data_IF_217083818098
#
_entry.id   IF_217083818098
#
_cell.length_a   1.000
_cell.length_b   1.000
_cell.length_c   1.000
_cell.angle_alpha   90.00
_cell.angle_beta   90.00
_cell.angle_gamma   90.00
#
_symmetry.space_group_name_H-M   'P 1'
#
loop_
_entity.id
_entity.type
_entity.pdbx_description
1 polymer ?
#
# COMPACT_ATOMS: atom_id res chain seq x y z
N UNK A 1 -11.93 -30.81 20.79
CA UNK A 1 -11.85 -29.89 19.79
C UNK A 1 -11.48 -28.43 20.63
N UNK A 2 -10.15 -28.14 20.08
CA UNK A 2 -9.40 -26.93 20.29
C UNK A 2 -10.66 -25.86 21.00
N UNK A 3 -10.35 -25.04 22.09
CA UNK A 3 -11.24 -23.82 22.53
C UNK A 3 -10.93 -22.70 21.42
N UNK A 4 -12.01 -21.94 21.52
CA UNK A 4 -12.28 -20.81 20.52
C UNK A 4 -10.70 -19.79 21.07
N UNK A 5 -10.79 -20.31 22.46
CA UNK A 5 -9.64 -18.75 22.89
C UNK A 5 -8.43 -19.42 22.93
N UNK A 6 -8.06 -20.62 22.43
CA UNK A 6 -6.17 -21.32 21.84
C UNK A 6 -6.11 -20.75 21.01
N UNK A 7 -7.66 -21.26 20.13
CA UNK A 7 -6.98 -21.35 18.58
C UNK A 7 -6.93 -19.48 18.16
N UNK A 8 -8.00 -18.44 18.88
CA UNK A 8 -7.60 -17.07 18.13
C UNK A 8 -6.53 -16.62 18.87
N UNK A 9 -5.81 -16.91 20.47
CA UNK A 9 -4.17 -16.61 21.27
C UNK A 9 -3.33 -17.18 19.92
N UNK A 10 -3.37 -18.19 19.61
CA UNK A 10 -2.25 -19.27 18.75
C UNK A 10 -1.98 -18.04 17.52
N UNK A 11 -2.93 -17.94 16.50
CA UNK A 11 -3.59 -17.27 15.69
C UNK A 11 -2.77 -16.36 15.45
N UNK A 12 -3.41 -14.68 16.87
CA UNK A 12 -2.60 -13.99 16.85
C UNK A 12 -1.12 -13.56 16.85
N UNK A 13 -0.68 -14.59 18.08
CA UNK A 13 0.71 -15.01 18.37
C UNK A 13 1.30 -15.17 16.78
N UNK A 14 0.74 -16.25 16.06
CA UNK A 14 1.17 -16.33 14.73
C UNK A 14 1.03 -15.17 13.52
N UNK A 15 0.45 -14.38 13.70
CA UNK A 15 0.41 -13.35 12.71
C UNK A 15 1.30 -12.30 13.21
N UNK A 16 1.94 -12.25 14.53
CA UNK A 16 3.35 -11.63 15.42
C UNK A 16 2.69 -9.84 14.93
N UNK A 17 1.69 -9.47 15.63
CA UNK A 17 1.03 -8.15 15.20
C UNK A 17 2.12 -6.81 15.63
N UNK A 18 2.76 -7.00 16.45
CA UNK A 18 4.12 -6.00 16.24
C UNK A 18 4.92 -5.81 14.80
N UNK A 19 5.36 -6.71 14.62
CA UNK A 19 6.44 -6.70 13.28
C UNK A 19 5.45 -6.54 12.19
N UNK A 20 4.38 -7.33 12.17
CA UNK A 20 2.94 -6.51 10.82
C UNK A 20 3.20 -5.16 11.06
N UNK A 21 2.62 -4.47 12.36
CA UNK A 21 2.91 -3.13 12.16
C UNK A 21 3.96 -2.60 11.99
N UNK A 22 5.12 -2.90 12.11
CA UNK A 22 6.63 -2.61 11.50
C UNK A 22 6.76 -2.12 9.99
N UNK A 23 6.23 -3.65 9.35
CA UNK A 23 6.26 -4.19 7.95
C UNK A 23 5.34 -2.73 7.48
N UNK A 24 3.86 -2.62 8.26
CA UNK A 24 3.12 -2.03 7.43
C UNK A 24 3.27 -0.20 7.38
N UNK A 25 3.98 0.20 8.72
CA UNK A 25 5.26 1.20 8.51
C UNK A 25 6.09 1.83 7.25
N UNK A 26 6.95 0.59 7.33
CA UNK A 26 7.93 0.68 6.57
C UNK A 26 7.58 1.15 4.52
N UNK A 27 6.42 0.75 4.92
CA UNK A 27 5.82 0.12 3.19
C UNK A 27 5.24 1.82 3.21
N UNK A 28 4.50 2.48 4.10
CA UNK A 28 3.43 3.46 4.41
C UNK A 28 4.88 4.94 3.70
N UNK A 29 6.06 4.62 4.83
CA UNK A 29 7.02 5.59 4.37
C UNK A 29 7.79 5.56 2.75
N UNK A 30 7.29 4.35 2.23
CA UNK A 30 8.03 3.99 1.33
C UNK A 30 7.41 4.77 0.30
N UNK A 31 5.98 4.30 0.36
CA UNK A 31 5.14 5.04 -0.61
C UNK A 31 4.79 6.57 -0.50
N UNK A 32 4.89 7.02 0.39
CA UNK A 32 5.23 8.50 0.47
C UNK A 32 6.51 8.83 -0.29
N UNK A 33 7.13 8.22 0.29
CA UNK A 33 8.65 9.02 -0.77
C UNK A 33 8.52 8.96 -2.07
N UNK A 34 7.91 7.90 -3.00
CA UNK A 34 7.32 7.13 -4.20
C UNK A 34 6.36 7.99 -4.60
N UNK A 35 5.57 9.07 -4.10
CA UNK A 35 4.65 10.09 -4.29
C UNK A 35 5.26 11.02 -4.79
N UNK A 36 6.27 11.36 -4.04
CA UNK A 36 7.25 12.67 -4.38
C UNK A 36 8.21 12.80 -6.07
N UNK A 37 8.60 11.44 -6.04
CA UNK A 37 9.32 11.13 -7.18
C UNK A 37 8.67 10.93 -8.20
N UNK A 38 7.56 10.75 -7.95
CA UNK A 38 6.14 10.45 -9.24
C UNK A 38 5.99 11.38 -9.83
N UNK A 39 5.37 12.63 -8.84
CA UNK A 39 5.10 13.98 -9.37
C UNK A 39 6.30 14.82 -10.08
N UNK A 40 7.52 14.36 -9.53
CA UNK A 40 8.09 15.15 -10.12
C UNK A 40 8.75 14.14 -12.06
N UNK A 41 8.61 12.86 -11.87
CA UNK A 41 9.16 12.32 -12.56
C UNK A 41 7.55 12.52 -14.04
N UNK A 42 6.52 12.99 -13.77
CA UNK A 42 5.41 13.04 -14.22
C UNK A 42 5.42 14.18 -14.90
N UNK A 43 6.08 15.53 -14.26
CA UNK A 43 5.82 16.88 -14.52
C UNK A 43 7.00 17.01 -16.07
N UNK A 44 8.05 16.25 -15.75
CA UNK A 44 9.04 15.91 -16.52
C UNK A 44 8.62 15.62 -17.19
N UNK A 45 8.09 14.42 -17.97
CA UNK A 45 7.69 13.89 -18.86
C UNK A 45 6.43 14.69 -19.45
N UNK A 46 5.55 15.67 -19.09
CA UNK A 46 4.59 16.22 -19.23
C UNK A 46 5.67 17.71 -20.46
N UNK A 47 6.90 17.97 -19.83
CA UNK A 47 7.67 18.87 -20.33
C UNK A 47 8.29 18.35 -21.30
N UNK A 48 8.86 17.36 -21.77
CA UNK A 48 9.43 16.62 -22.77
C UNK A 48 8.51 16.61 -23.79
N UNK A 49 6.86 15.95 -23.62
CA UNK A 49 6.44 15.76 -24.26
C UNK A 49 5.70 17.39 -24.92
N UNK A 50 5.79 18.10 -24.27
CA UNK A 50 5.66 19.78 -24.43
C UNK A 50 6.67 20.29 -26.18
N UNK A 51 8.11 19.73 -25.58
CA UNK A 51 9.11 20.06 -26.35
C UNK A 51 9.02 19.57 -27.67
N UNK A 52 8.80 18.29 -27.69
CA UNK A 52 9.08 17.55 -28.45
C UNK A 52 7.96 18.33 -29.56
N UNK A 53 6.73 18.25 -29.24
CA UNK A 53 5.62 19.11 -30.21
C UNK A 53 6.12 20.18 -30.47
N UNK A 54 6.85 21.05 -29.72
CA UNK A 54 7.33 22.62 -30.40
C UNK A 54 8.20 22.36 -31.35
N UNK A 55 9.66 21.86 -31.24
CA UNK A 55 10.80 20.78 -31.97
C UNK A 55 10.52 19.98 -33.08
N UNK A 56 9.40 19.32 -33.17
CA UNK A 56 9.63 18.48 -34.32
C UNK A 56 8.59 19.31 -35.05
N UNK A 57 8.93 18.46 -36.54
CA UNK A 57 8.11 18.86 -37.74
C UNK A 57 6.98 18.42 -37.43
N UNK A 58 6.07 18.91 -38.61
CA UNK A 58 4.34 18.67 -39.15
C UNK A 58 4.11 16.94 -39.33
N UNK A 59 4.82 16.41 -40.06
CA UNK A 59 4.92 15.09 -40.49
C UNK A 59 5.25 14.63 -39.10
N UNK A 60 6.43 14.25 -38.49
CA UNK A 60 6.47 13.82 -37.51
C UNK A 60 5.55 13.87 -36.28
N UNK A 61 5.03 14.71 -35.91
CA UNK A 61 4.21 15.07 -34.83
C UNK A 61 2.61 14.39 -35.51
N UNK A 62 2.37 14.44 -36.70
CA UNK A 62 1.30 13.80 -36.82
C UNK A 62 1.39 12.27 -37.14
N UNK A 63 2.32 11.77 -37.20
CA UNK A 63 2.89 10.05 -37.24
C UNK A 63 2.89 9.83 -35.68
N UNK A 64 3.08 10.47 -35.22
CA UNK A 64 3.58 10.62 -33.80
C UNK A 64 2.30 10.44 -32.69
N UNK A 65 1.34 11.33 -33.16
CA UNK A 65 -0.08 11.61 -32.17
C UNK A 65 -0.81 10.66 -31.72
N UNK A 66 -0.73 9.70 -32.63
CA UNK A 66 -1.27 8.30 -31.95
C UNK A 66 -0.69 7.45 -31.34
N UNK A 67 0.36 7.30 -31.31
CA UNK A 67 0.99 6.78 -30.34
C UNK A 67 1.15 7.07 -29.06
N UNK A 68 2.06 8.63 -28.75
CA UNK A 68 1.46 9.15 -27.79
C UNK A 68 0.60 9.02 -26.99
N UNK A 69 -0.65 9.94 -27.64
CA UNK A 69 -2.12 9.36 -27.06
C UNK A 69 -2.06 8.44 -26.19
N UNK A 70 -1.82 6.63 -27.18
CA UNK A 70 -2.08 5.81 -26.53
C UNK A 70 -0.87 5.49 -25.20
N UNK A 71 -0.19 6.05 -25.12
CA UNK A 71 1.40 6.50 -23.60
C UNK A 71 0.66 6.85 -22.97
N UNK A 72 -0.01 7.73 -23.37
CA UNK A 72 -0.81 8.88 -22.23
C UNK A 72 -2.10 8.31 -22.02
N UNK A 73 -2.72 7.49 -22.45
CA UNK A 73 -3.61 7.20 -21.78
C UNK A 73 -3.65 6.25 -21.22
N UNK A 74 -2.82 5.36 -21.29
CA UNK A 74 -2.31 4.11 -20.86
C UNK A 74 -1.57 4.13 -19.35
N UNK A 75 -0.63 5.10 -19.40
CA UNK A 75 -0.23 5.99 -18.32
C UNK A 75 -1.13 6.51 -17.23
N UNK A 76 -1.99 7.54 -18.11
CA UNK A 76 -3.30 7.73 -16.76
C UNK A 76 -4.20 6.89 -15.98
N UNK A 77 -4.44 6.00 -16.89
CA UNK A 77 -5.10 4.54 -16.29
C UNK A 77 -4.30 3.90 -15.69
N UNK A 78 -2.84 3.60 -15.16
CA UNK A 78 -2.12 3.46 -14.54
C UNK A 78 -1.57 3.76 -13.30
N UNK A 79 -1.53 5.69 -13.35
CA UNK A 79 -1.51 5.86 -12.57
C UNK A 79 -2.43 6.08 -11.85
N UNK A 80 -3.51 6.33 -11.85
CA UNK A 80 -5.23 5.91 -11.42
C UNK A 80 -5.33 4.60 -10.25
N UNK A 81 -4.94 3.51 -11.04
CA UNK A 81 -5.10 2.33 -10.13
C UNK A 81 -4.03 2.12 -9.28
N UNK A 82 -2.82 2.63 -9.54
CA UNK A 82 -1.95 2.96 -8.51
C UNK A 82 -2.07 3.61 -7.15
N UNK A 83 -2.61 5.12 -7.41
CA UNK A 83 -3.35 6.35 -6.66
C UNK A 83 -4.35 5.52 -5.57
N UNK A 84 -5.39 4.80 -6.40
CA UNK A 84 -6.50 4.04 -5.74
C UNK A 84 -5.74 2.59 -4.89
N UNK A 85 -4.60 2.10 -4.89
CA UNK A 85 -4.51 1.01 -4.11
C UNK A 85 -3.36 1.76 -3.39
N UNK A 86 -2.70 2.85 -3.04
CA UNK A 86 -1.89 3.49 -2.03
C UNK A 86 -2.73 4.01 -1.35
N UNK A 87 -3.91 5.10 -1.64
CA UNK A 87 -4.94 5.48 -0.52
C UNK A 87 -5.68 4.40 -0.03
N UNK A 88 -5.77 3.01 -0.73
CA UNK A 88 -6.32 2.41 0.32
C UNK A 88 -5.61 1.75 1.43
N UNK A 89 -3.97 1.66 0.91
CA UNK A 89 -3.08 0.94 1.76
C UNK A 89 -3.26 1.76 2.64
N UNK A 90 -3.21 3.08 3.01
CA UNK A 90 -2.99 4.08 3.71
C UNK A 90 -3.78 4.25 4.38
N UNK A 91 -5.00 4.28 3.85
CA UNK A 91 -6.14 4.16 4.75
C UNK A 91 -6.18 3.23 5.66
N UNK A 92 -5.78 2.05 5.82
CA UNK A 92 -5.73 0.37 6.60
C UNK A 92 -4.83 0.80 7.53
N UNK A 93 -3.46 0.90 6.78
CA UNK A 93 -2.28 1.37 7.82
C UNK A 93 -2.31 2.21 8.86
N UNK A 94 -2.99 3.20 8.34
CA UNK A 94 -3.81 4.28 10.05
C UNK A 94 -4.82 3.59 10.67
N UNK A 95 -5.91 2.67 10.68
CA UNK A 95 -6.42 1.71 11.50
C UNK A 95 -5.76 0.95 12.15
N UNK A 96 -4.62 0.48 11.73
CA UNK A 96 -3.44 -0.60 12.53
C UNK A 96 -2.25 -0.26 13.05
N UNK A 97 -2.08 0.64 12.86
CA UNK A 97 -0.80 1.25 13.78
C UNK A 97 -1.23 1.53 14.61
N UNK A 98 -2.33 2.14 15.13
CA UNK A 98 -2.19 2.48 16.34
C UNK A 98 -3.04 1.52 17.75
N UNK A 99 -3.21 0.22 16.70
CA UNK A 99 -4.09 -0.51 17.75
C UNK A 99 -2.97 -1.32 19.03
N UNK A 100 -3.81 -1.36 20.07
CA UNK A 100 -2.75 -2.07 20.79
C UNK A 100 -2.29 -3.51 20.24
N UNK A 101 -1.43 -4.38 20.68
CA UNK A 101 -1.09 -6.12 20.45
C UNK A 101 -2.29 -6.66 21.29
N UNK A 102 -3.42 -7.16 20.85
CA UNK A 102 -4.03 -8.15 21.16
C UNK A 102 -3.47 -8.93 21.91
N UNK A 103 -2.26 -9.72 21.64
CA UNK A 103 -1.51 -10.83 21.88
C UNK A 103 -1.04 -10.97 23.53
N UNK A 104 -1.13 -9.53 23.79
CA UNK A 104 -0.77 -9.67 26.13
C UNK A 104 -2.64 -10.29 26.30
N UNK A 105 -3.36 -9.57 26.00
CA UNK A 105 -4.46 -9.58 26.82
C UNK A 105 -5.50 -10.74 26.51
N UNK A 106 -4.85 -11.64 25.33
CA UNK A 106 -5.02 -12.93 24.94
C UNK A 106 -4.64 -14.03 25.49
N UNK A 107 -3.53 -13.90 25.96
CA UNK A 107 -2.41 -14.73 26.75
C UNK A 107 -2.82 -14.55 28.03
N UNK A 108 -3.39 -13.36 29.02
CA UNK A 108 -3.89 -13.44 29.97
C UNK A 108 -5.52 -14.47 30.11
N UNK A 109 -6.18 -14.20 29.11
CA UNK A 109 -7.47 -14.99 29.27
C UNK A 109 -7.03 -16.49 28.66
N UNK A 110 -6.32 -16.88 27.74
CA UNK A 110 -5.88 -18.25 27.40
C UNK A 110 -5.32 -18.88 28.85
N UNK A 111 -4.44 -18.67 29.92
CA UNK A 111 -3.85 -18.88 31.24
C UNK A 111 -5.11 -18.98 32.21
N UNK A 112 -5.91 -17.91 32.27
CA UNK A 112 -7.31 -18.12 33.10
C UNK A 112 -8.20 -19.11 32.72
N UNK A 113 -8.64 -19.65 31.31
CA UNK A 113 -9.19 -20.49 31.25
C UNK A 113 -8.35 -22.09 31.22
N UNK A 114 -6.71 -22.03 31.39
CA UNK A 114 -6.05 -23.15 31.67
C UNK A 114 -6.08 -23.50 33.23
N UNK A 115 -6.12 -22.57 34.20
CA UNK A 115 -6.89 -22.78 35.57
C UNK A 115 -7.87 -23.03 35.63
N UNK A 116 -9.21 -22.80 35.08
CA UNK A 116 -10.55 -22.84 35.51
C UNK A 116 -10.63 -24.51 34.96
N UNK A 117 -10.02 -25.09 34.09
CA UNK A 117 -10.02 -26.29 33.51
C UNK A 117 -9.32 -27.46 34.61
N UNK A 118 -8.69 -27.06 35.14
CA UNK A 118 -7.77 -27.79 36.39
C UNK A 118 -8.80 -27.52 37.67
N UNK A 119 -9.42 -27.03 37.76
CA UNK A 119 -11.05 -27.13 39.01
C UNK A 119 -11.35 -27.71 38.48
#
# INVERSE_FOLDING_TARGET
MESVVVSVYNSWRDVAFGDLQKTLESVACELTSNHEKNDISRTNLVNQTKEFRKSASEDVRKYCSTVIKCYQSEFDALQKRCRYAEEAYLSMYKQLIDLPDPLFALGELHSLQNELRKL
#
